data_IF_597460109969
#
_entry.id   IF_597460109969
#
_cell.length_a   1.000
_cell.length_b   1.000
_cell.length_c   1.000
_cell.angle_alpha   90.00
_cell.angle_beta   90.00
_cell.angle_gamma   90.00
#
_symmetry.space_group_name_H-M   'P 1'
#
loop_
_entity.id
_entity.type
_entity.pdbx_description
1 polymer ?
#
# COMPACT_ATOMS: atom_id res chain seq x y z
N UNK A 1 -21.28 17.47 -4.98
CA UNK A 1 -19.96 18.65 -4.63
C UNK A 1 -19.06 18.15 -6.47
N UNK A 2 -18.89 19.10 -7.32
CA UNK A 2 -19.01 19.03 -8.68
C UNK A 2 -17.59 18.04 -9.09
N UNK A 3 -18.25 17.08 -9.77
CA UNK A 3 -17.31 16.27 -10.62
C UNK A 3 -16.81 16.93 -11.85
N UNK A 4 -15.74 17.29 -11.98
CA UNK A 4 -15.04 18.21 -13.27
C UNK A 4 -14.85 17.09 -14.41
N UNK A 5 -15.40 17.50 -15.63
CA UNK A 5 -15.37 16.80 -16.58
C UNK A 5 -13.82 16.76 -17.28
N UNK A 6 -13.35 15.92 -18.11
CA UNK A 6 -11.90 15.09 -18.31
C UNK A 6 -11.66 17.06 -19.45
N UNK A 7 -10.13 17.34 -19.19
CA UNK A 7 -9.40 18.15 -19.46
C UNK A 7 -8.92 17.60 -20.91
N UNK A 8 -8.18 18.09 -22.22
CA UNK A 8 -8.20 17.13 -22.78
C UNK A 8 -6.62 16.84 -22.98
N UNK A 9 -6.03 17.10 -21.55
CA UNK A 9 -4.24 16.23 -21.29
C UNK A 9 -4.21 15.31 -20.18
N UNK A 10 -5.43 15.03 -19.77
CA UNK A 10 -5.45 13.42 -18.59
C UNK A 10 -6.12 14.29 -17.25
N UNK A 11 -5.82 13.26 -16.31
CA UNK A 11 -6.48 14.26 -14.58
C UNK A 11 -5.42 15.00 -14.42
N UNK A 12 -6.11 16.71 -13.77
CA UNK A 12 -5.41 17.47 -13.04
C UNK A 12 -4.10 17.15 -12.44
N UNK A 13 -3.88 15.88 -11.03
CA UNK A 13 -3.12 15.55 -10.28
C UNK A 13 -2.73 14.25 -10.91
N UNK A 14 -1.20 14.07 -10.67
CA UNK A 14 -0.83 12.89 -10.84
C UNK A 14 -1.20 11.89 -10.45
N UNK A 15 -1.64 11.96 -9.07
CA UNK A 15 -2.33 11.07 -8.17
C UNK A 15 -3.63 10.63 -8.72
N UNK A 16 -4.43 11.03 -9.18
CA UNK A 16 -5.83 10.77 -9.90
C UNK A 16 -6.07 9.90 -11.20
N UNK A 17 -7.26 9.02 -10.69
CA UNK A 17 -7.92 7.85 -11.85
C UNK A 17 -8.32 8.26 -12.84
N UNK A 18 -8.20 8.39 -13.76
CA UNK A 18 -9.34 8.56 -15.07
C UNK A 18 -10.47 7.53 -15.10
N UNK A 19 -11.79 7.31 -14.58
CA UNK A 19 -12.23 6.39 -14.64
C UNK A 19 -13.03 6.37 -15.60
N UNK A 20 -13.54 5.18 -15.87
CA UNK A 20 -14.32 4.85 -17.45
C UNK A 20 -15.55 5.55 -17.76
N UNK A 21 -15.98 6.25 -16.99
CA UNK A 21 -17.01 7.41 -17.12
C UNK A 21 -16.28 9.27 -17.59
N UNK A 22 -14.61 8.92 -17.65
CA UNK A 22 -13.92 9.94 -17.85
C UNK A 22 -14.44 10.81 -16.79
N UNK A 23 -14.27 10.40 -15.79
CA UNK A 23 -14.44 11.50 -14.55
C UNK A 23 -13.00 11.14 -13.75
N UNK A 24 -12.20 12.17 -13.22
CA UNK A 24 -10.69 12.55 -12.30
C UNK A 24 -11.30 11.88 -10.81
N UNK A 25 -10.52 11.04 -10.06
CA UNK A 25 -11.04 11.35 -9.12
C UNK A 25 -9.76 10.10 -7.77
N UNK A 26 -10.08 10.51 -6.95
CA UNK A 26 -8.98 10.11 -5.48
C UNK A 26 -9.93 8.14 -6.06
N UNK A 27 -10.93 7.63 -5.85
CA UNK A 27 -11.94 6.95 -5.13
C UNK A 27 -11.39 5.42 -6.01
N UNK A 28 -11.89 4.10 -4.98
CA UNK A 28 -12.32 3.37 -5.93
C UNK A 28 -13.54 3.24 -7.20
N UNK A 29 -14.32 3.73 -7.59
CA UNK A 29 -14.67 4.29 -8.27
C UNK A 29 -14.36 4.72 -9.47
N UNK A 30 -13.15 5.36 -9.56
CA UNK A 30 -12.20 6.30 -10.21
C UNK A 30 -11.08 5.63 -11.01
N UNK A 31 -10.30 4.55 -9.40
CA UNK A 31 -9.42 3.83 -9.32
C UNK A 31 -9.25 2.19 -9.97
N UNK A 32 -10.45 1.58 -9.59
CA UNK A 32 -10.87 0.37 -9.69
C UNK A 32 -10.99 0.11 -10.85
N UNK A 33 -12.04 -1.21 -11.22
CA UNK A 33 -12.87 -1.16 -12.71
C UNK A 33 -13.15 -0.17 -13.91
N UNK A 34 -12.16 -0.63 -15.05
CA UNK A 34 -12.01 0.42 -15.69
C UNK A 34 -11.42 1.66 -15.77
N UNK A 35 -10.69 1.96 -14.79
CA UNK A 35 -9.96 3.28 -14.58
C UNK A 35 -9.01 2.97 -16.02
N UNK A 36 -8.87 4.45 -16.76
CA UNK A 36 -8.68 4.45 -18.10
C UNK A 36 -6.43 4.61 -18.08
N UNK A 37 -6.72 5.71 -16.93
CA UNK A 37 -4.92 6.03 -17.08
C UNK A 37 -5.20 6.70 -15.47
N UNK A 38 -3.91 6.78 -15.11
CA UNK A 38 -3.85 6.81 -13.82
C UNK A 38 -3.08 6.01 -12.89
N UNK A 39 -3.09 5.82 -11.58
CA UNK A 39 -3.33 4.39 -10.48
C UNK A 39 -4.17 3.45 -10.60
N UNK A 40 -4.68 2.92 -11.55
CA UNK A 40 -5.68 2.16 -11.61
C UNK A 40 -5.24 0.63 -11.22
N UNK A 41 -4.10 0.67 -10.88
CA UNK A 41 -3.78 -0.55 -10.23
C UNK A 41 -2.90 -0.34 -8.61
N UNK A 42 -3.57 0.45 -8.68
CA UNK A 42 -3.53 1.05 -6.59
C UNK A 42 -4.22 0.16 -6.05
N UNK A 43 -4.02 -0.36 -4.62
CA UNK A 43 -4.66 -0.04 -3.33
C UNK A 43 -4.69 1.08 -2.78
N UNK A 44 -5.77 1.03 -2.02
CA UNK A 44 -6.19 2.09 -0.71
C UNK A 44 -6.39 1.08 0.34
N UNK A 45 -5.71 1.37 1.27
CA UNK A 45 -5.80 1.37 2.84
C UNK A 45 -5.35 2.48 3.63
N UNK A 46 -5.44 1.45 4.51
CA UNK A 46 -4.62 2.53 6.16
C UNK A 46 -3.59 1.57 6.41
N UNK A 47 -2.50 2.96 7.20
CA UNK A 47 -0.79 1.78 7.29
C UNK A 47 -1.31 2.55 8.38
N UNK A 48 -0.59 1.43 9.54
CA UNK A 48 -0.40 1.49 11.04
C UNK A 48 1.18 0.86 10.68
N UNK A 49 2.09 0.79 11.80
CA UNK A 49 3.18 0.64 12.09
C UNK A 49 3.57 -0.47 13.15
N UNK A 50 4.72 -0.88 12.94
CA UNK A 50 5.11 -2.07 14.07
C UNK A 50 6.22 -2.27 14.20
N UNK A 51 6.97 -2.71 14.97
CA UNK A 51 8.44 -3.35 15.85
C UNK A 51 8.38 -4.67 15.25
N UNK A 52 9.38 -4.21 13.81
CA UNK A 52 10.17 -5.52 12.97
C UNK A 52 11.45 -5.90 13.73
N UNK A 53 11.90 -5.25 14.62
CA UNK A 53 13.11 -5.96 14.89
C UNK A 53 12.85 -6.92 15.58
N UNK A 54 12.03 -7.54 16.28
CA UNK A 54 11.36 -8.33 17.46
C UNK A 54 11.49 -10.17 17.03
N UNK A 55 11.71 -10.15 15.77
CA UNK A 55 12.26 -11.76 16.01
C UNK A 55 12.03 -11.97 14.10
N UNK A 56 11.39 -12.94 13.69
CA UNK A 56 11.45 -13.54 12.13
C UNK A 56 10.14 -12.84 11.75
N UNK A 57 9.68 -12.81 10.43
CA UNK A 57 9.05 -12.14 9.80
C UNK A 57 8.06 -13.31 9.05
N UNK A 58 6.88 -13.08 8.62
CA UNK A 58 6.43 -14.26 7.84
C UNK A 58 6.97 -14.70 6.51
N UNK A 59 8.02 -13.85 6.12
CA UNK A 59 8.44 -14.32 4.92
C UNK A 59 10.10 -15.11 5.33
N UNK A 60 10.16 -15.31 6.92
CA UNK A 60 11.47 -15.97 7.56
C UNK A 60 12.43 -15.39 7.15
N UNK A 61 12.23 -14.27 7.35
CA UNK A 61 13.80 -13.30 7.57
C UNK A 61 14.04 -12.00 8.68
N UNK A 62 14.65 -11.95 9.24
CA UNK A 62 14.86 -11.10 10.20
C UNK A 62 15.13 -9.54 9.49
N UNK A 63 14.58 -8.35 10.32
CA UNK A 63 15.09 -6.97 9.65
C UNK A 63 14.85 -5.74 10.92
N UNK A 64 15.56 -5.27 10.69
CA UNK A 64 15.11 -3.72 11.46
C UNK A 64 14.82 -2.84 11.04
N UNK A 65 13.91 -2.10 12.16
CA UNK A 65 12.78 -1.14 12.09
C UNK A 65 13.79 0.21 11.40
N UNK A 66 14.69 0.69 11.18
CA UNK A 66 14.68 1.34 9.91
C UNK A 66 14.75 1.16 8.69
N UNK A 67 14.45 -0.35 8.27
CA UNK A 67 14.29 -0.73 7.28
C UNK A 67 13.27 -0.02 6.59
N UNK A 68 12.70 0.41 5.22
CA UNK A 68 11.44 0.33 4.34
C UNK A 68 10.51 -0.81 4.06
N UNK A 69 10.39 -1.36 5.66
CA UNK A 69 9.59 -2.65 4.98
C UNK A 69 8.22 -2.54 5.48
N UNK A 70 7.51 -3.95 5.18
CA UNK A 70 6.12 -3.47 5.36
C UNK A 70 5.76 -4.81 5.61
N UNK A 71 4.65 -5.32 6.71
CA UNK A 71 3.38 -6.48 6.88
C UNK A 71 2.51 -6.39 5.72
N UNK A 72 2.19 -7.25 5.08
CA UNK A 72 0.78 -7.04 4.16
C UNK A 72 -0.36 -8.06 5.07
N UNK A 73 -1.62 -7.33 4.62
CA UNK A 73 -2.69 -7.87 4.96
C UNK A 73 -2.63 -9.42 5.09
N UNK A 74 -3.40 -9.99 5.59
CA UNK A 74 -3.81 -11.48 5.37
C UNK A 74 -4.25 -12.02 4.07
N UNK A 75 -5.74 -10.95 4.15
CA UNK A 75 -6.47 -11.35 2.54
C UNK A 75 -5.57 -11.34 1.23
N UNK A 76 -4.65 -10.55 1.56
CA UNK A 76 -3.73 -10.26 0.23
C UNK A 76 -2.50 -11.43 -0.04
N UNK A 77 -1.94 -11.37 1.25
CA UNK A 77 -0.90 -12.32 1.62
C UNK A 77 -1.68 -13.69 1.15
N UNK A 78 -1.89 -14.25 2.14
CA UNK A 78 -2.60 -15.82 2.51
C UNK A 78 -2.61 -16.63 0.89
N UNK A 79 -3.53 -16.28 -0.08
CA UNK A 79 -3.53 -16.78 -1.59
C UNK A 79 -2.64 -17.29 -1.98
N UNK A 80 -1.56 -16.20 -1.53
CA UNK A 80 -0.33 -16.55 -1.91
C UNK A 80 0.94 -17.13 -1.32
N UNK A 81 0.48 -17.74 -0.35
CA UNK A 81 0.73 -18.95 0.20
C UNK A 81 1.06 -20.17 -0.40
N UNK A 82 2.01 -20.40 -0.70
CA UNK A 82 1.95 -22.41 -1.51
C UNK A 82 2.12 -23.41 -0.23
N UNK A 83 1.46 -24.10 -0.02
CA UNK A 83 1.45 -25.26 0.89
C UNK A 83 1.15 -24.67 2.08
N UNK A 84 0.55 -23.89 2.57
CA UNK A 84 0.35 -23.08 3.71
C UNK A 84 1.70 -22.82 4.40
N UNK A 85 3.01 -22.87 3.83
CA UNK A 85 4.56 -22.25 4.05
C UNK A 85 4.29 -20.39 4.14
N UNK A 86 3.83 -19.98 5.03
CA UNK A 86 4.13 -18.46 4.88
C UNK A 86 5.77 -18.32 4.15
N UNK A 87 6.86 -18.78 4.66
CA UNK A 87 7.91 -18.21 4.35
C UNK A 87 8.22 -18.50 3.08
N UNK A 88 7.59 -19.00 1.91
CA UNK A 88 7.19 -19.34 0.59
C UNK A 88 6.44 -18.51 -0.26
N UNK A 89 5.94 -17.44 0.60
CA UNK A 89 4.76 -16.94 0.23
C UNK A 89 5.37 -15.93 -1.59
N UNK A 90 5.00 -15.87 -2.31
CA UNK A 90 4.94 -15.53 -3.70
C UNK A 90 5.35 -13.89 -3.68
N UNK A 91 4.86 -13.14 -2.58
CA UNK A 91 4.94 -11.54 -2.53
C UNK A 91 6.04 -11.87 -1.91
N UNK A 92 6.45 -12.39 -0.49
CA UNK A 92 8.07 -12.23 -0.05
C UNK A 92 8.90 -11.29 -0.98
N UNK A 93 9.57 -10.08 -0.25
CA UNK A 93 10.39 -9.50 -0.83
C UNK A 93 10.12 -8.61 -1.93
N UNK A 94 9.02 -8.72 -2.47
CA UNK A 94 8.02 -7.79 -3.44
C UNK A 94 8.21 -6.68 -2.95
N UNK A 95 8.58 -5.64 -3.87
CA UNK A 95 8.48 -3.73 -3.54
C UNK A 95 7.18 -3.26 -3.93
N UNK A 96 6.65 -2.60 -3.26
CA UNK A 96 5.53 -1.75 -3.48
C UNK A 96 6.27 -0.17 -3.56
N UNK A 97 5.24 1.01 -4.05
CA UNK A 97 5.27 2.28 -3.97
C UNK A 97 4.26 2.73 -3.19
N UNK A 98 4.13 3.30 -1.90
CA UNK A 98 3.60 3.76 -1.03
C UNK A 98 3.44 4.60 -0.86
N UNK A 99 2.13 5.98 -1.48
CA UNK A 99 2.31 7.43 -1.39
C UNK A 99 1.23 7.60 0.35
N UNK A 100 1.00 8.49 0.96
CA UNK A 100 0.65 8.87 2.07
C UNK A 100 0.82 10.48 2.27
N UNK A 101 0.42 11.18 3.51
CA UNK A 101 0.13 12.11 3.77
C UNK A 101 1.87 12.91 3.84
N UNK A 102 2.67 12.35 4.73
CA UNK A 102 4.03 13.03 4.56
C UNK A 102 5.30 12.38 3.63
N UNK A 103 4.61 11.82 2.79
CA UNK A 103 5.24 11.41 1.59
C UNK A 103 5.08 10.16 0.91
N UNK A 104 6.27 9.78 -0.15
CA UNK A 104 5.79 8.34 -0.99
C UNK A 104 7.63 7.74 -0.64
N UNK A 105 7.38 6.14 -1.00
CA UNK A 105 8.31 5.44 -0.45
C UNK A 105 8.58 4.12 -1.45
N UNK A 106 9.45 3.64 -1.93
CA UNK A 106 9.39 2.45 -2.24
C UNK A 106 9.21 1.18 -0.94
N UNK A 107 9.01 0.39 -0.48
CA UNK A 107 8.87 -0.33 0.62
C UNK A 107 8.47 -1.80 0.12
N UNK A 108 9.38 -2.96 1.24
CA UNK A 108 9.62 -4.08 0.52
C UNK A 108 8.32 -5.01 1.45
N UNK A 109 7.82 -5.62 0.97
CA UNK A 109 6.77 -6.71 2.17
C UNK A 109 7.64 -7.47 2.42
N UNK A 110 7.56 -8.60 3.99
CA UNK A 110 8.51 -8.89 4.73
C UNK A 110 7.42 -9.71 5.51
N UNK A 111 6.39 -9.53 5.52
CA UNK A 111 5.87 -9.74 6.69
C UNK A 111 3.95 -9.73 6.50
N UNK A 112 3.37 -10.55 7.23
CA UNK A 112 1.80 -10.95 7.31
C UNK A 112 1.45 -10.21 8.46
N UNK A 113 0.28 -9.40 8.48
CA UNK A 113 -0.30 -8.27 9.42
C UNK A 113 -1.99 -9.26 9.24
N UNK A 114 -2.47 -10.19 10.90
CA UNK A 114 -3.34 -11.01 10.09
C UNK A 114 -5.01 -10.16 10.78
N UNK A 115 -4.47 -8.94 10.94
CA UNK A 115 -5.37 -7.80 11.88
C UNK A 115 -5.95 -7.00 10.70
N UNK A 116 -4.89 -6.68 10.02
CA UNK A 116 -5.23 -5.98 8.65
C UNK A 116 -6.34 -6.26 8.04
N UNK A 117 -6.72 -4.54 7.37
CA UNK A 117 -7.79 -5.12 6.63
C UNK A 117 -7.38 -5.20 4.89
N UNK A 118 -8.47 -5.47 4.22
CA UNK A 118 -7.51 -5.12 2.80
C UNK A 118 -7.26 -4.46 2.09
N UNK A 119 -5.60 -3.83 1.42
CA UNK A 119 -5.41 -2.85 1.02
C UNK A 119 -4.66 -2.17 2.24
N UNK A 120 -4.61 -2.13 3.66
CA UNK A 120 -3.81 -2.20 4.71
C UNK A 120 -2.54 -2.19 4.37
N UNK A 121 -1.40 -1.62 5.27
CA UNK A 121 -0.51 -1.93 5.19
C UNK A 121 0.22 -2.05 7.02
N UNK A 122 0.85 -3.08 7.28
CA UNK A 122 1.68 -2.32 8.47
C UNK A 122 2.88 -2.38 8.62
N UNK A 123 3.04 -0.90 8.45
CA UNK A 123 4.76 -0.13 7.72
C UNK A 123 5.81 -0.33 9.20
N UNK A 124 6.99 -0.62 9.32
CA UNK A 124 8.39 0.02 9.84
C UNK A 124 7.77 1.07 10.66
N UNK A 125 8.56 1.63 11.29
CA UNK A 125 8.51 2.66 12.27
C UNK A 125 9.32 3.73 10.93
N UNK A 126 10.23 3.61 10.42
CA UNK A 126 11.15 4.04 9.59
C UNK A 126 9.92 4.54 8.27
N UNK A 127 9.69 3.63 7.85
CA UNK A 127 8.43 3.56 6.66
C UNK A 127 7.30 4.63 6.87
N UNK A 128 6.61 4.49 8.18
CA UNK A 128 5.57 4.93 8.55
C UNK A 128 5.64 6.53 9.01
N UNK A 129 7.49 7.11 9.05
CA UNK A 129 7.82 8.48 9.87
C UNK A 129 7.89 8.82 8.21
N UNK A 130 8.31 8.57 7.34
CA UNK A 130 8.49 8.43 5.90
C UNK A 130 7.17 8.92 4.75
N UNK A 131 6.33 8.05 5.69
CA UNK A 131 5.04 8.21 4.02
C UNK A 131 3.59 8.64 4.78
N UNK A 132 4.05 8.76 6.24
CA UNK A 132 2.48 8.88 7.16
C UNK A 132 2.37 9.88 7.72
N UNK A 133 3.85 10.02 8.77
CA UNK A 133 4.48 11.06 9.46
C UNK A 133 4.53 10.96 10.66
N UNK A 134 4.82 11.57 11.93
CA UNK A 134 4.61 11.28 13.48
C UNK A 134 3.91 10.11 14.21
N UNK A 135 4.81 9.25 14.72
CA UNK A 135 4.34 7.53 15.42
C UNK A 135 2.79 7.85 16.33
N UNK A 136 2.84 9.15 16.69
CA UNK A 136 1.80 9.49 17.75
C UNK A 136 0.11 9.96 16.82
N UNK A 137 0.23 9.71 15.27
CA UNK A 137 -0.37 9.35 14.34
C UNK A 137 -1.54 8.25 14.53
N UNK A 138 -0.49 7.48 14.99
CA UNK A 138 -0.66 6.21 15.09
C UNK A 138 -1.57 5.21 13.50
N UNK A 139 -2.35 6.16 12.87
CA UNK A 139 -3.05 5.30 11.66
C UNK A 139 -2.82 6.59 10.42
N UNK A 140 -2.81 6.20 8.96
CA UNK A 140 -2.63 7.10 8.14
C UNK A 140 -3.23 6.53 7.11
N UNK A 141 -4.34 7.49 6.46
CA UNK A 141 -4.37 6.78 5.07
C UNK A 141 -3.37 7.08 4.06
N UNK A 142 -3.04 5.56 3.28
CA UNK A 142 -1.97 5.53 1.91
C UNK A 142 -2.96 4.83 0.75
N UNK A 143 -1.93 5.23 -0.30
CA UNK A 143 -2.77 4.34 -1.80
C UNK A 143 -1.42 4.12 -2.22
N UNK A 144 -1.07 2.18 -2.47
CA UNK A 144 0.05 2.08 -2.99
C UNK A 144 -0.26 1.06 -4.07
N UNK A 145 0.92 0.58 -4.61
CA UNK A 145 0.84 -0.74 -5.93
C UNK A 145 2.29 -1.55 -5.79
N UNK A 146 1.71 -2.33 -6.62
CA UNK A 146 3.65 -3.42 -7.14
C UNK A 146 4.01 -2.24 -8.18
N UNK A 147 5.20 -2.73 -7.88
CA UNK A 147 6.54 -2.56 -8.70
C UNK A 147 6.98 -3.98 -9.81
#
# INVERSE_FOLDING_TARGET
MLSRRMVPSGCPEPDMCLSKWDYCGKTLEYCGDGCKAGPCDAFKGEATYYTVSVGFTACGTMHSDSEYIAALNSAQFDPQTPNGNPNRNTLCNKLVNVVGPNGSATVKIVDKCPGCRYGDLDLSEAAFKAIVGDLGIGRGQITWKWL
#
